data_IF_952026128439
#
_entry.id   IF_952026128439
#
_cell.length_a   1.000
_cell.length_b   1.000
_cell.length_c   1.000
_cell.angle_alpha   90.00
_cell.angle_beta   90.00
_cell.angle_gamma   90.00
#
_symmetry.space_group_name_H-M   'P 1'
#
loop_
_entity.id
_entity.type
_entity.pdbx_description
1 polymer ?
#
# COMPACT_ATOMS: atom_id res chain seq x y z
N UNK A 1 -3.37 5.75 -17.82
CA UNK A 1 -2.29 5.80 -16.92
C UNK A 1 -2.01 4.68 -16.70
N UNK A 2 -0.75 4.46 -16.53
CA UNK A 2 0.06 2.90 -15.95
C UNK A 2 0.61 3.62 -14.58
N UNK A 3 -0.11 2.52 -13.31
CA UNK A 3 0.52 3.13 -12.18
C UNK A 3 1.62 3.39 -11.87
N UNK A 4 2.62 2.30 -12.62
CA UNK A 4 4.21 2.67 -12.48
C UNK A 4 4.85 3.89 -12.50
N UNK A 5 4.11 4.52 -13.66
CA UNK A 5 4.33 5.89 -14.03
C UNK A 5 4.28 7.18 -12.79
N UNK A 6 3.22 6.65 -11.99
CA UNK A 6 3.02 7.57 -10.66
C UNK A 6 4.22 7.27 -9.62
N UNK A 7 4.74 6.54 -9.97
CA UNK A 7 6.50 6.10 -8.73
C UNK A 7 7.64 6.50 -8.94
N UNK A 8 7.80 7.65 -8.32
CA UNK A 8 9.24 7.93 -8.55
C UNK A 8 10.41 7.53 -8.24
N UNK A 9 11.55 7.31 -8.85
CA UNK A 9 12.41 6.60 -8.33
C UNK A 9 13.98 7.16 -7.79
N UNK A 10 14.45 7.09 -6.77
CA UNK A 10 15.50 7.88 -6.69
C UNK A 10 16.55 6.70 -6.56
N UNK A 11 17.87 7.01 -7.32
CA UNK A 11 18.97 6.83 -7.13
C UNK A 11 19.49 6.91 -6.23
N UNK A 12 20.53 5.55 -6.18
CA UNK A 12 21.80 6.13 -4.67
C UNK A 12 20.73 5.85 -3.30
N UNK A 13 19.93 5.92 -3.11
CA UNK A 13 18.96 6.11 -1.70
C UNK A 13 18.85 4.83 -0.77
N UNK A 14 18.71 4.73 0.48
CA UNK A 14 19.91 5.53 1.42
C UNK A 14 21.03 5.26 0.91
N UNK A 15 21.66 4.10 0.29
CA UNK A 15 23.10 3.71 -0.19
C UNK A 15 23.76 3.71 -1.60
N UNK A 16 24.49 4.52 -1.84
CA UNK A 16 24.56 3.77 -3.32
C UNK A 16 24.54 2.44 -3.55
N UNK A 17 23.82 2.30 -4.94
CA UNK A 17 24.00 1.42 -5.59
C UNK A 17 22.13 1.00 -5.69
N UNK A 18 21.09 1.42 -4.76
CA UNK A 18 19.80 0.97 -4.63
C UNK A 18 19.07 2.14 -5.51
N UNK A 19 17.93 1.60 -6.31
CA UNK A 19 16.92 2.37 -6.84
C UNK A 19 15.73 2.18 -5.47
N UNK A 20 15.90 3.50 -4.95
CA UNK A 20 14.38 3.79 -4.14
C UNK A 20 13.20 3.95 -4.90
N UNK A 21 12.20 2.97 -5.13
CA UNK A 21 10.74 3.11 -5.23
C UNK A 21 10.00 3.89 -4.31
N UNK A 22 9.85 5.55 -4.48
CA UNK A 22 9.42 6.16 -3.62
C UNK A 22 7.79 6.18 -3.77
N UNK A 23 6.82 5.46 -3.28
CA UNK A 23 5.55 5.52 -3.32
C UNK A 23 4.84 6.62 -2.92
N UNK A 24 5.46 7.44 -2.31
CA UNK A 24 4.42 8.58 -1.61
C UNK A 24 4.09 9.63 -2.78
N UNK A 25 4.32 9.71 -4.14
CA UNK A 25 3.89 10.00 -5.34
C UNK A 25 2.69 9.43 -6.26
N UNK A 26 2.61 8.13 -5.69
CA UNK A 26 1.88 7.40 -5.99
C UNK A 26 0.26 7.62 -5.06
N UNK A 27 0.74 7.61 -3.91
CA UNK A 27 -0.28 7.98 -2.64
C UNK A 27 -1.06 9.66 -2.92
N UNK A 28 0.24 10.40 -3.57
CA UNK A 28 -0.44 11.83 -3.65
C UNK A 28 -1.39 11.92 -4.64
N UNK A 29 -1.11 11.15 -5.84
CA UNK A 29 -1.81 10.87 -6.91
C UNK A 29 -3.05 10.25 -6.93
N UNK A 30 -4.38 11.39 -6.69
CA UNK A 30 -6.06 10.31 -6.33
C UNK A 30 -6.34 9.47 -7.32
N UNK A 31 -6.06 9.77 -8.78
CA UNK A 31 -6.15 8.74 -9.65
C UNK A 31 -5.78 7.36 -9.62
N UNK A 32 -4.01 7.71 -9.47
CA UNK A 32 -3.00 6.69 -9.02
C UNK A 32 -3.43 5.90 -7.79
N UNK A 33 -3.53 6.26 -6.43
CA UNK A 33 -3.67 5.69 -5.50
C UNK A 33 -5.20 4.65 -6.05
N UNK A 34 -6.10 5.59 -6.01
CA UNK A 34 -7.17 4.52 -6.55
C UNK A 34 -7.28 3.19 -7.58
N UNK A 35 -6.60 3.51 -8.45
CA UNK A 35 -6.45 2.56 -9.47
C UNK A 35 -5.25 1.51 -8.83
N UNK A 36 -4.57 1.54 -8.26
CA UNK A 36 -3.61 0.47 -7.46
C UNK A 36 -4.79 -0.29 -6.21
N UNK A 37 -5.31 0.58 -5.48
CA UNK A 37 -6.45 -0.33 -4.56
C UNK A 37 -7.41 -0.94 -5.28
N UNK A 38 -7.74 -0.84 -6.51
CA UNK A 38 -8.56 -1.70 -7.37
C UNK A 38 -8.07 -2.44 -8.12
N UNK A 39 -6.67 -2.61 -8.29
CA UNK A 39 -6.02 -3.58 -8.83
C UNK A 39 -5.45 -4.80 -7.85
N UNK A 40 -4.78 -3.92 -6.93
CA UNK A 40 -5.25 -4.71 -5.47
C UNK A 40 -5.83 -5.93 -5.15
N UNK A 41 -7.25 -5.63 -5.08
CA UNK A 41 -8.75 -6.09 -4.94
C UNK A 41 -9.19 -6.57 -6.22
N UNK A 42 -8.79 -6.90 -7.23
CA UNK A 42 -9.88 -7.18 -8.58
C UNK A 42 -9.05 -8.74 -8.70
N UNK A 43 -8.14 -9.44 -8.10
CA UNK A 43 -7.81 -10.98 -8.09
C UNK A 43 -8.82 -11.38 -7.14
N UNK A 44 -9.55 -10.95 -6.10
CA UNK A 44 -10.07 -11.56 -4.97
C UNK A 44 -11.39 -11.24 -4.81
N UNK A 45 -11.93 -10.51 -6.21
CA UNK A 45 -13.76 -10.10 -6.44
C UNK A 45 -14.40 -11.37 -6.27
N UNK A 46 -15.42 -11.35 -5.40
CA UNK A 46 -15.95 -12.17 -5.02
C UNK A 46 -15.48 -13.38 -3.81
N UNK A 47 -14.49 -13.33 -3.52
CA UNK A 47 -13.62 -13.77 -2.50
C UNK A 47 -14.47 -13.44 -1.03
N UNK A 48 -14.85 -14.03 0.14
CA UNK A 48 -14.73 -13.47 1.33
C UNK A 48 -13.81 -13.37 2.18
N UNK A 49 -13.36 -11.67 2.04
CA UNK A 49 -12.00 -11.59 3.07
C UNK A 49 -12.84 -11.06 4.48
N UNK A 50 -12.24 -11.53 5.61
CA UNK A 50 -13.19 -10.89 6.73
C UNK A 50 -12.41 -9.86 7.57
N UNK A 51 -10.83 -9.99 7.17
CA UNK A 51 -9.96 -9.06 7.71
C UNK A 51 -8.72 -8.89 6.86
N UNK A 52 -8.24 -7.37 6.81
CA UNK A 52 -6.96 -7.32 6.06
C UNK A 52 -6.04 -6.94 7.05
N UNK A 53 -4.85 -7.53 7.12
CA UNK A 53 -3.43 -7.24 8.17
C UNK A 53 -2.31 -6.55 6.75
N UNK A 54 -1.72 -5.78 7.51
CA UNK A 54 -0.88 -4.38 6.72
C UNK A 54 0.62 -4.64 8.02
N UNK A 55 1.86 -4.53 7.24
CA UNK A 55 3.14 -4.35 7.78
C UNK A 55 3.38 -3.29 7.83
N UNK A 56 3.92 -2.02 9.16
CA UNK A 56 3.87 -1.18 9.25
C UNK A 56 4.68 -0.62 8.53
N UNK A 57 5.14 0.78 8.19
CA UNK A 57 4.31 1.75 8.35
C UNK A 57 3.86 2.22 7.42
N UNK A 58 4.25 2.25 5.66
CA UNK A 58 3.74 1.97 4.46
C UNK A 58 2.37 1.63 4.42
N UNK A 59 2.32 0.49 4.52
CA UNK A 59 1.85 -0.79 4.48
C UNK A 59 0.31 -0.52 5.02
N UNK A 60 0.29 0.19 5.99
CA UNK A 60 -1.41 1.19 7.01
C UNK A 60 -1.79 1.94 5.91
N UNK A 61 -1.21 2.50 4.63
CA UNK A 61 -1.53 3.68 3.75
C UNK A 61 -2.83 2.78 3.03
N UNK A 62 -2.34 1.83 2.40
CA UNK A 62 -2.68 0.97 1.38
C UNK A 62 -4.04 -0.36 2.16
N UNK A 63 -3.32 -0.88 3.41
CA UNK A 63 -4.17 -1.80 4.05
C UNK A 63 -5.42 -1.18 4.54
N UNK A 64 -5.24 0.11 5.08
CA UNK A 64 -6.12 0.72 5.87
C UNK A 64 -7.76 0.97 4.64
N UNK A 65 -6.89 1.31 3.59
CA UNK A 65 -7.81 2.07 1.99
C UNK A 65 -8.51 0.56 1.62
N UNK A 66 -7.79 -1.07 1.25
CA UNK A 66 -8.56 -1.59 1.56
C UNK A 66 -9.57 -2.03 2.10
N UNK A 67 -9.13 -2.13 3.62
CA UNK A 67 -9.91 -2.53 4.23
C UNK A 67 -11.27 -1.52 4.60
N UNK A 68 -11.35 -0.79 4.68
CA UNK A 68 -12.09 0.31 4.30
C UNK A 68 -13.11 0.07 2.93
N UNK A 69 -12.51 -0.20 2.02
CA UNK A 69 -13.40 -0.59 0.13
C UNK A 69 -13.65 -1.82 0.66
N UNK A 70 -13.72 -2.72 1.60
CA UNK A 70 -14.02 -4.25 2.05
C UNK A 70 -14.97 -4.17 2.96
N UNK A 71 -15.02 -3.00 3.60
CA UNK A 71 -16.22 -2.50 4.86
C UNK A 71 -15.74 -3.76 5.77
N UNK A 72 -14.22 -4.24 5.82
CA UNK A 72 -13.72 -5.00 6.74
C UNK A 72 -13.03 -4.67 8.03
N UNK A 73 -12.65 -5.55 9.04
CA UNK A 73 -11.38 -5.34 10.07
C UNK A 73 -10.01 -4.94 9.33
N UNK A 74 -9.43 -3.98 10.37
CA UNK A 74 -8.29 -3.59 9.88
C UNK A 74 -6.67 -4.47 11.05
N UNK A 75 -5.87 -5.19 10.79
CA UNK A 75 -5.26 -5.85 11.71
C UNK A 75 -3.87 -4.87 11.29
N UNK A 76 -3.04 -4.23 12.27
CA UNK A 76 -1.52 -3.83 12.59
C UNK A 76 -1.10 -4.85 12.46
N UNK A 77 0.37 -4.84 12.05
CA UNK A 77 1.52 -5.73 12.07
C UNK A 77 2.23 -4.71 12.24
N UNK A 78 3.39 -4.76 13.68
CA UNK A 78 4.43 -3.83 13.89
C UNK A 78 5.60 -4.71 14.52
N UNK A 79 6.48 -4.00 14.49
CA UNK A 79 7.67 -4.29 15.28
C UNK A 79 7.58 -4.59 16.73
N UNK A 80 8.48 -5.47 16.92
CA UNK A 80 8.53 -6.03 18.46
C UNK A 80 8.53 -4.93 19.22
N UNK A 81 7.52 -4.91 20.43
CA UNK A 81 7.08 -3.39 21.11
C UNK A 81 6.75 -2.70 20.82
N UNK A 82 6.06 -2.40 19.39
CA UNK A 82 5.56 -1.52 19.28
C UNK A 82 4.27 -1.40 19.21
N UNK A 83 3.34 -2.22 19.69
CA UNK A 83 1.89 -3.11 19.86
C UNK A 83 1.95 -2.85 21.51
N UNK A 84 0.69 -2.51 22.28
CA UNK A 84 0.61 -2.32 23.44
C UNK A 84 0.30 -4.03 24.04
#
# INVERSE_FOLDING_TARGET
>A
MNIRDSIRTIPDFPKPGIQFRDVTTLFGDAQAFRMAIDSLLHPYAGDRIDKVAALEARGFIMGGAIAHQLSVGFVPIRKAGKLP
#
